data_IF_815108269109
#
_entry.id   IF_815108269109
#
_cell.length_a   1.000
_cell.length_b   1.000
_cell.length_c   1.000
_cell.angle_alpha   90.00
_cell.angle_beta   90.00
_cell.angle_gamma   90.00
#
_symmetry.space_group_name_H-M   'P 1'
#
loop_
_entity.id
_entity.type
_entity.pdbx_description
1 polymer ?
#
# COMPACT_ATOMS: atom_id res chain seq x y z
N UNK A 1 -3.22 -12.72 9.96
CA UNK A 1 -3.77 -11.46 9.65
C UNK A 1 -3.07 -10.31 9.03
N UNK A 2 -3.18 -9.73 7.79
CA UNK A 2 -2.13 -8.49 7.22
C UNK A 2 -2.91 -7.68 6.77
N UNK A 3 -1.81 -6.34 6.87
CA UNK A 3 -2.17 -4.94 6.79
C UNK A 3 -2.18 -4.84 5.35
N UNK A 4 -3.24 -4.38 4.50
CA UNK A 4 -2.94 -3.89 3.44
C UNK A 4 -3.61 -2.50 3.28
N UNK A 5 -3.38 -2.12 2.48
CA UNK A 5 -3.78 -0.43 1.88
C UNK A 5 -4.34 -1.17 0.40
N UNK A 6 -5.66 -0.57 -0.06
CA UNK A 6 -6.37 -1.06 -1.00
C UNK A 6 -5.32 0.04 -2.14
N UNK A 7 -5.52 -0.31 -3.80
CA UNK A 7 -5.22 0.78 -4.53
C UNK A 7 -6.50 1.20 -5.54
N UNK A 8 -5.75 2.05 -5.82
CA UNK A 8 -7.61 3.06 -6.62
C UNK A 8 -6.80 3.78 -8.05
N UNK A 9 -7.17 3.90 -9.01
CA UNK A 9 -7.19 4.86 -10.14
C UNK A 9 -7.87 6.01 -10.17
N UNK A 10 -8.26 6.65 -8.78
CA UNK A 10 -9.25 7.48 -8.58
C UNK A 10 -8.14 8.64 -8.84
N UNK A 11 -8.81 10.13 -9.28
CA UNK A 11 -7.94 11.13 -10.07
C UNK A 11 -7.75 11.88 -8.30
N UNK A 12 -8.42 11.59 -7.18
CA UNK A 12 -7.70 12.13 -5.98
C UNK A 12 -6.84 11.93 -5.48
N UNK A 13 -6.05 12.79 -4.85
CA UNK A 13 -4.50 13.68 -4.36
C UNK A 13 -4.55 13.84 -3.28
N UNK A 14 -4.88 12.72 -2.41
CA UNK A 14 -4.47 13.25 -0.52
C UNK A 14 -3.31 13.20 -0.50
N UNK A 15 -3.03 13.98 0.62
CA UNK A 15 -1.16 13.07 1.52
C UNK A 15 -1.30 12.06 1.42
N UNK A 16 -1.77 11.10 2.41
CA UNK A 16 -1.51 9.91 2.28
C UNK A 16 -1.73 8.84 0.86
N UNK A 17 -1.80 9.34 -0.34
CA UNK A 17 -2.07 8.81 -1.68
C UNK A 17 -0.20 8.32 -2.32
N UNK A 18 0.26 7.80 -2.21
CA UNK A 18 1.66 6.84 -2.85
C UNK A 18 0.83 6.19 -4.71
N UNK A 19 1.45 7.35 -5.69
CA UNK A 19 1.08 6.81 -6.84
C UNK A 19 2.39 5.38 -7.19
N UNK A 20 1.36 4.76 -7.44
CA UNK A 20 2.57 3.32 -8.30
C UNK A 20 3.49 3.78 -9.58
N UNK A 21 4.59 3.61 -8.94
CA UNK A 21 5.77 3.93 -10.14
C UNK A 21 6.36 2.87 -10.71
N UNK A 22 7.20 1.98 -10.24
CA UNK A 22 7.84 1.01 -10.08
C UNK A 22 6.29 -0.76 -10.54
N UNK A 23 5.48 -0.47 -10.32
CA UNK A 23 4.87 -1.46 -10.44
C UNK A 23 4.49 -1.50 -12.22
N UNK A 24 4.60 -3.04 -12.64
CA UNK A 24 4.23 -3.11 -14.65
C UNK A 24 2.80 -3.27 -14.69
N UNK A 25 2.18 -3.54 -14.21
CA UNK A 25 0.81 -4.54 -14.61
C UNK A 25 0.02 -3.56 -13.63
N UNK A 26 -0.03 -3.49 -12.69
CA UNK A 26 -0.81 -2.63 -11.67
C UNK A 26 -0.82 -0.98 -11.68
N UNK A 27 -1.73 -0.23 -12.25
CA UNK A 27 -1.37 0.90 -11.98
C UNK A 27 -2.68 2.18 -10.96
N UNK A 28 -2.04 2.74 -10.58
CA UNK A 28 -2.83 3.97 -9.42
C UNK A 28 -2.37 4.29 -8.34
N UNK A 29 -3.23 4.55 -7.07
CA UNK A 29 -2.12 5.38 -6.13
C UNK A 29 -2.79 4.07 -4.84
N UNK A 30 -2.02 4.28 -3.99
CA UNK A 30 -1.76 3.14 -3.14
C UNK A 30 -2.39 4.05 -1.60
N UNK A 31 -3.85 3.97 -1.45
CA UNK A 31 -4.79 4.68 -0.44
C UNK A 31 -3.92 4.08 1.08
N UNK A 32 -3.24 4.90 1.16
CA UNK A 32 -2.25 4.46 3.14
C UNK A 32 -3.42 4.68 4.27
N UNK A 33 -4.27 5.87 4.11
CA UNK A 33 -4.80 6.51 5.29
C UNK A 33 -6.28 4.94 5.13
N UNK A 34 -6.74 4.27 3.99
CA UNK A 34 -7.75 3.21 3.83
C UNK A 34 -6.80 1.96 4.49
N UNK A 35 -5.43 1.45 5.15
CA UNK A 35 -5.63 0.42 5.33
C UNK A 35 -6.33 -0.69 6.32
N UNK A 36 -6.24 -1.67 5.79
CA UNK A 36 -7.59 -3.14 6.82
C UNK A 36 -6.40 -3.59 6.77
N UNK A 37 -6.69 -4.74 8.09
CA UNK A 37 -6.23 -6.08 8.55
C UNK A 37 -7.00 -7.13 7.39
N UNK A 38 -7.01 -7.87 6.89
CA UNK A 38 -7.32 -9.36 6.35
C UNK A 38 -6.46 -10.57 6.61
N UNK A 39 -7.23 -11.33 6.92
CA UNK A 39 -6.87 -12.84 6.73
C UNK A 39 -7.06 -13.09 5.26
N UNK A 40 -5.99 -13.30 4.56
CA UNK A 40 -5.22 -13.71 3.26
C UNK A 40 -5.33 -15.00 3.17
N UNK A 41 -4.75 -15.56 3.83
CA UNK A 41 -5.32 -17.21 4.29
C UNK A 41 -6.42 -17.85 4.09
N UNK A 42 -7.66 -17.18 5.00
CA UNK A 42 -8.80 -17.46 4.84
C UNK A 42 -9.42 -16.97 3.65
N UNK A 43 -8.91 -16.43 2.82
CA UNK A 43 -9.61 -15.69 1.75
C UNK A 43 -8.91 -16.28 0.42
N UNK A 44 -7.84 -17.27 0.75
CA UNK A 44 -7.01 -18.23 -0.18
C UNK A 44 -5.91 -17.09 -0.83
N UNK A 45 -5.71 -16.36 -0.51
CA UNK A 45 -4.62 -15.76 -1.15
C UNK A 45 -2.98 -16.30 -1.27
N UNK A 46 -2.68 -16.84 -2.34
CA UNK A 46 -1.57 -17.50 -2.39
C UNK A 46 -0.31 -17.13 -3.45
N UNK A 47 1.04 -17.65 -3.04
CA UNK A 47 1.76 -16.52 -4.40
C UNK A 47 1.43 -16.33 -5.55
N UNK A 48 0.42 -17.30 -6.02
CA UNK A 48 0.07 -17.77 -7.30
C UNK A 48 -0.98 -16.37 -7.85
N UNK A 49 -1.51 -15.64 -6.80
CA UNK A 49 -2.46 -14.67 -6.65
C UNK A 49 -1.53 -13.48 -6.93
N UNK A 50 -0.27 -13.43 -6.55
CA UNK A 50 0.30 -12.25 -6.81
C UNK A 50 0.62 -11.78 -8.07
N UNK A 51 0.11 -10.39 -8.65
CA UNK A 51 -0.22 -10.19 -10.26
C UNK A 51 1.24 -9.48 -9.88
N UNK A 52 1.28 -8.40 -9.19
CA UNK A 52 3.05 -7.54 -8.96
C UNK A 52 3.31 -7.23 -8.27
N UNK A 53 4.51 -6.76 -8.12
CA UNK A 53 5.41 -6.22 -7.41
C UNK A 53 6.35 -4.61 -7.76
N UNK A 54 6.36 -4.27 -6.37
CA UNK A 54 6.98 -2.70 -6.07
C UNK A 54 8.32 -2.91 -6.10
N UNK A 55 9.38 -1.84 -5.70
CA UNK A 55 10.92 -2.18 -6.05
C UNK A 55 10.90 -2.01 -4.66
N UNK A 56 12.08 -2.06 -4.38
CA UNK A 56 12.45 -2.29 -2.70
C UNK A 56 12.41 -0.75 -2.60
N UNK A 57 12.83 0.01 -3.13
CA UNK A 57 12.91 1.52 -3.30
C UNK A 57 11.65 2.57 -3.19
N UNK A 58 10.64 1.81 -3.92
CA UNK A 58 9.25 2.71 -3.52
C UNK A 58 8.45 2.09 -2.60
N UNK A 59 8.61 0.78 -2.02
CA UNK A 59 8.43 -0.07 -0.81
C UNK A 59 9.00 0.95 0.34
N UNK A 60 9.76 1.52 0.43
CA UNK A 60 10.69 2.28 1.44
C UNK A 60 9.88 3.79 1.59
N UNK A 61 9.68 4.17 0.39
CA UNK A 61 8.77 5.61 0.23
C UNK A 61 7.30 5.38 0.60
N UNK A 62 6.64 4.19 0.36
CA UNK A 62 5.54 4.11 1.11
C UNK A 62 5.25 3.80 2.38
N UNK A 63 6.20 2.49 2.78
CA UNK A 63 6.11 3.08 4.55
C UNK A 63 6.84 4.21 4.90
N UNK A 64 7.29 4.83 4.70
CA UNK A 64 7.69 6.27 5.14
C UNK A 64 6.53 6.58 5.27
N UNK A 65 5.61 6.98 3.96
CA UNK A 65 4.87 8.12 4.02
C UNK A 65 3.64 7.69 5.41
N UNK A 66 3.48 6.31 5.10
CA UNK A 66 2.83 5.32 5.90
C UNK A 66 2.75 5.74 7.44
N UNK A 67 4.31 5.24 8.06
CA UNK A 67 5.05 5.89 9.17
C UNK A 67 4.01 7.51 10.11
N UNK A 68 3.53 8.49 8.72
CA UNK A 68 3.42 9.99 8.93
C UNK A 68 2.14 9.91 9.75
N UNK A 69 0.80 8.90 9.46
CA UNK A 69 -0.33 8.62 10.14
C UNK A 69 -0.47 8.16 11.45
N UNK A 70 0.58 7.80 12.24
CA UNK A 70 1.11 7.43 13.59
C UNK A 70 1.63 8.80 13.94
N UNK A 71 1.16 9.47 14.76
CA UNK A 71 2.19 10.23 15.98
C UNK A 71 2.70 9.34 16.79
N UNK A 72 4.30 9.82 16.52
CA UNK A 72 5.26 9.67 17.25
C UNK A 72 5.24 10.78 17.81
N UNK A 73 4.88 10.82 19.61
CA UNK A 73 5.25 11.97 20.15
C UNK A 73 7.01 11.86 20.72
N UNK A 74 7.56 12.90 19.58
CA UNK A 74 9.42 13.03 19.80
C UNK A 74 9.46 13.50 21.50
N UNK A 75 10.30 12.01 21.90
CA UNK A 75 10.40 12.73 23.42
C UNK A 75 12.23 13.20 23.16
#
# INVERSE_FOLDING_TARGET
MTIVAPISSTERNFPMYHRLTSSQTVYGKVLLDQTIALDLRARHVTNEAIVDHVSREELEEIITLYKLLFSIDDK
#
